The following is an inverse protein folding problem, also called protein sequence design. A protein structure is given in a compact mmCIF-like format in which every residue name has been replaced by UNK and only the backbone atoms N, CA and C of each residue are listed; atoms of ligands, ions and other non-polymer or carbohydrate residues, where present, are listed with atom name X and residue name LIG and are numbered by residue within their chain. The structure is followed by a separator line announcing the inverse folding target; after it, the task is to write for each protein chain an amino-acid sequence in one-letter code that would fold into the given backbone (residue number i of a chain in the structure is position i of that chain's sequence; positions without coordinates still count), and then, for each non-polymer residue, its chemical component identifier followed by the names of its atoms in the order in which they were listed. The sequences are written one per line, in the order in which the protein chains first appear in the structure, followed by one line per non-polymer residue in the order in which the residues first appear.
data_IF_283856519986
#
_entry.id   IF_283856519986
#
_cell.length_a   1.000
_cell.length_b   1.000
_cell.length_c   1.000
_cell.angle_alpha   90.00
_cell.angle_beta   90.00
_cell.angle_gamma   90.00
#
_symmetry.space_group_name_H-M   'P 1'
#
loop_
_entity.id
_entity.type
_entity.pdbx_description
1 polymer ?
#
# COMPACT_ATOMS: atom_id res chain seq x y z
N UNK A 1 -1.44 -40.60 -2.06
CA UNK A 1 -0.71 -40.57 -0.45
C UNK A 1 0.17 -39.40 -0.33
N UNK A 2 -0.60 -38.68 0.67
CA UNK A 2 0.62 -37.19 1.01
C UNK A 2 1.48 -37.68 1.63
N UNK A 3 2.38 -36.54 1.16
CA UNK A 3 3.45 -36.77 1.66
C UNK A 3 3.53 -36.50 3.40
N UNK A 4 2.52 -36.09 3.77
CA UNK A 4 1.67 -36.06 5.23
C UNK A 4 1.88 -37.14 6.10
N UNK A 5 1.33 -38.60 4.83
CA UNK A 5 1.21 -40.02 5.76
C UNK A 5 3.17 -40.43 5.82
N UNK A 6 3.98 -40.04 4.55
CA UNK A 6 4.86 -40.48 4.21
C UNK A 6 5.32 -40.17 5.51
N UNK A 7 5.72 -39.14 6.39
CA UNK A 7 6.64 -38.39 6.96
C UNK A 7 6.01 -38.60 8.72
N UNK A 8 5.38 -39.25 8.57
CA UNK A 8 4.43 -39.52 10.06
C UNK A 8 4.03 -40.36 10.46
N UNK A 9 3.87 -41.16 9.46
CA UNK A 9 3.87 -42.56 9.99
C UNK A 9 4.98 -43.85 9.56
N UNK A 10 5.63 -43.34 8.31
CA UNK A 10 6.95 -44.11 7.66
C UNK A 10 8.06 -43.59 7.87
N UNK A 11 8.38 -42.71 9.24
CA UNK A 11 9.39 -42.21 9.73
C UNK A 11 10.62 -41.43 8.86
N UNK A 12 10.48 -41.76 7.00
CA UNK A 12 11.23 -41.24 6.46
C UNK A 12 11.05 -39.09 6.59
N UNK A 13 12.15 -38.97 6.88
CA UNK A 13 12.91 -37.28 6.93
C UNK A 13 13.10 -36.46 5.81
N UNK A 14 12.47 -35.91 5.74
CA UNK A 14 12.47 -35.20 4.58
C UNK A 14 13.37 -33.77 4.69
N UNK A 15 14.32 -33.87 4.75
CA UNK A 15 15.89 -32.96 4.79
C UNK A 15 17.14 -33.31 5.52
N UNK A 16 18.12 -33.71 5.09
CA UNK A 16 19.16 -34.47 4.99
C UNK A 16 20.29 -33.02 5.93
N UNK A 17 19.63 -31.94 5.66
CA UNK A 17 20.64 -30.92 6.45
C UNK A 17 20.13 -29.79 7.14
N UNK A 18 20.10 -30.35 8.58
CA UNK A 18 19.56 -29.66 9.42
C UNK A 18 20.17 -27.95 8.84
N UNK A 19 19.16 -26.81 9.01
CA UNK A 19 19.62 -25.47 9.10
C UNK A 19 19.87 -24.84 10.39
N UNK A 20 21.31 -24.86 9.81
CA UNK A 20 22.46 -24.29 10.87
C UNK A 20 22.03 -23.08 12.12
N UNK A 21 21.98 -23.28 13.46
CA UNK A 21 21.22 -22.26 14.04
C UNK A 21 21.70 -21.01 14.01
N UNK A 22 22.68 -20.28 12.84
CA UNK A 22 23.50 -18.91 12.11
C UNK A 22 21.89 -18.60 11.36
N UNK A 23 21.12 -19.86 10.14
CA UNK A 23 20.48 -19.79 9.35
C UNK A 23 19.28 -19.65 9.78
N UNK A 24 18.70 -20.34 10.78
CA UNK A 24 17.48 -20.35 11.89
C UNK A 24 17.16 -18.94 12.80
N UNK A 25 18.45 -18.40 13.33
CA UNK A 25 18.09 -16.96 13.85
C UNK A 25 18.15 -15.88 12.53
N UNK A 26 18.40 -16.18 11.67
CA UNK A 26 18.58 -15.13 9.97
C UNK A 26 17.01 -15.27 9.81
N UNK A 27 16.74 -16.54 9.68
CA UNK A 27 14.97 -16.66 9.19
C UNK A 27 14.18 -16.19 9.86
N UNK A 28 14.72 -16.16 11.23
CA UNK A 28 13.35 -15.73 12.46
C UNK A 28 13.12 -14.40 12.26
N UNK A 29 14.86 -13.67 12.41
CA UNK A 29 15.21 -12.11 12.45
C UNK A 29 14.40 -11.30 11.88
N UNK A 30 14.34 -12.02 10.06
CA UNK A 30 13.73 -11.57 8.93
C UNK A 30 11.77 -11.80 8.89
N UNK A 31 11.61 -12.96 9.35
CA UNK A 31 10.13 -13.47 10.07
C UNK A 31 9.60 -12.47 11.13
N UNK A 32 10.07 -11.67 11.54
CA UNK A 32 9.77 -10.82 13.12
C UNK A 32 9.84 -9.69 12.28
N UNK A 33 10.85 -9.50 11.58
CA UNK A 33 11.48 -7.80 10.75
C UNK A 33 9.69 -7.80 9.67
N UNK A 34 9.49 -8.61 8.97
CA UNK A 34 8.38 -8.33 8.05
C UNK A 34 7.00 -8.45 8.79
N UNK A 35 7.01 -8.94 10.11
CA UNK A 35 5.42 -9.36 10.68
C UNK A 35 5.37 -7.49 11.56
N UNK A 36 6.64 -7.09 12.03
CA UNK A 36 6.62 -6.09 12.37
C UNK A 36 6.58 -5.04 11.00
N UNK A 37 6.86 -5.08 10.24
CA UNK A 37 6.69 -4.01 8.92
C UNK A 37 5.28 -4.42 8.68
N UNK A 38 4.84 -5.29 8.28
CA UNK A 38 3.04 -5.22 7.76
C UNK A 38 2.25 -4.73 9.15
N UNK A 39 2.47 -5.28 10.26
CA UNK A 39 1.64 -4.58 11.44
C UNK A 39 1.28 -3.09 11.92
N UNK A 40 2.82 -2.54 11.04
CA UNK A 40 2.69 -1.31 11.08
C UNK A 40 2.60 -0.78 10.17
N UNK A 41 2.20 -0.94 9.31
CA UNK A 41 1.61 -0.69 7.65
C UNK A 41 0.61 0.31 7.83
N UNK A 42 0.47 1.61 7.59
CA UNK A 42 -0.69 2.65 7.36
C UNK A 42 -0.33 3.49 6.58
N UNK A 43 -1.48 3.98 5.76
CA UNK A 43 -1.68 4.78 5.10
C UNK A 43 -2.78 6.21 5.70
N UNK A 44 -1.82 7.18 6.16
CA UNK A 44 -2.61 8.30 6.96
C UNK A 44 -2.45 9.84 6.33
N UNK A 45 -4.18 10.01 5.45
CA UNK A 45 -3.97 10.86 4.57
C UNK A 45 -5.11 12.17 5.73
N UNK A 46 -4.50 13.51 5.32
CA UNK A 46 -5.01 14.20 6.15
C UNK A 46 -5.47 15.38 4.63
N UNK A 47 -7.02 15.84 4.89
CA UNK A 47 -7.23 16.79 4.08
C UNK A 47 -7.44 18.07 4.37
N UNK A 48 -6.64 19.45 3.97
CA UNK A 48 -7.20 20.79 4.66
C UNK A 48 -6.87 21.82 3.81
N UNK A 49 -7.38 22.97 4.22
CA UNK A 49 -7.94 23.98 2.81
C UNK A 49 -6.65 24.50 1.91
N UNK A 50 -5.42 24.26 2.77
CA UNK A 50 -3.94 24.53 1.96
C UNK A 50 -3.79 23.43 1.33
N UNK A 51 -3.80 21.89 1.42
CA UNK A 51 -3.56 21.08 0.56
C UNK A 51 -4.01 19.70 1.36
N UNK A 52 -3.52 18.57 0.62
CA UNK A 52 -3.52 17.69 0.91
C UNK A 52 -2.01 16.96 1.49
N UNK A 53 -2.12 15.96 2.55
CA UNK A 53 -1.01 15.73 3.26
C UNK A 53 -1.13 14.03 3.31
N UNK A 54 -0.20 13.44 3.16
CA UNK A 54 0.25 11.59 3.03
C UNK A 54 0.54 11.39 3.86
N UNK A 55 1.10 10.24 4.20
CA UNK A 55 2.06 9.54 5.29
C UNK A 55 1.61 8.26 5.19
N UNK A 56 2.87 7.16 4.88
CA UNK A 56 2.60 6.04 4.26
C UNK A 56 3.70 5.31 5.01
N UNK A 57 3.52 4.91 6.57
CA UNK A 57 4.07 4.30 7.46
C UNK A 57 3.93 3.05 7.33
N UNK A 58 5.64 2.50 7.69
CA UNK A 58 7.18 3.06 7.97
C UNK A 58 7.76 3.78 6.65
N UNK A 59 7.46 3.59 5.57
CA UNK A 59 7.81 3.87 4.22
C UNK A 59 8.29 5.57 3.55
N UNK A 60 7.42 6.24 4.26
CA UNK A 60 7.30 7.72 4.75
C UNK A 60 7.38 8.15 6.51
N UNK A 61 8.20 8.59 7.34
CA UNK A 61 8.23 8.67 8.62
C UNK A 61 7.56 10.07 8.57
N UNK A 62 7.37 11.61 7.72
CA UNK A 62 6.81 12.76 7.57
C UNK A 62 5.93 12.77 6.69
N UNK A 63 4.80 13.62 7.00
CA UNK A 63 4.01 13.48 5.71
C UNK A 63 4.59 14.13 4.76
N UNK A 64 4.06 14.42 3.37
CA UNK A 64 4.84 14.79 2.33
C UNK A 64 2.85 15.40 2.09
N UNK A 65 3.40 16.71 1.40
CA UNK A 65 2.63 18.14 1.50
C UNK A 65 1.94 17.64 -0.66
N UNK A 66 0.90 17.83 -0.71
CA UNK A 66 0.19 18.36 -1.74
C UNK A 66 -0.47 19.51 -2.09
N UNK A 67 -0.16 20.33 -2.86
CA UNK A 67 -0.51 21.57 -2.74
C UNK A 67 -2.11 21.36 -3.53
N UNK A 68 -3.15 22.53 -3.35
CA UNK A 68 -4.16 22.41 -4.12
C UNK A 68 -3.99 22.99 -6.20
N UNK A 69 -2.70 23.79 -5.73
CA UNK A 69 -2.58 25.05 -7.08
C UNK A 69 -1.43 23.82 -8.10
N UNK A 70 -1.26 22.60 -7.61
CA UNK A 70 -0.27 22.47 -8.23
C UNK A 70 -1.08 21.01 -9.03
N UNK A 71 -2.15 20.56 -8.75
CA UNK A 71 -3.42 19.45 -9.19
C UNK A 71 -4.16 20.16 -9.73
N UNK A 72 -4.20 19.35 -11.51
CA UNK A 72 -5.13 20.03 -12.18
C UNK A 72 -6.28 18.69 -11.97
N UNK A 73 -6.27 17.71 -11.46
CA UNK A 73 -7.75 17.04 -11.15
C UNK A 73 -7.25 16.17 -9.96
N UNK A 74 -8.24 16.15 -8.90
CA UNK A 74 -8.44 15.66 -7.95
C UNK A 74 -10.09 15.20 -7.65
N UNK A 75 -10.27 13.56 -7.76
CA UNK A 75 -11.70 12.65 -7.62
C UNK A 75 -11.20 11.85 -7.18
N UNK A 76 -12.28 11.38 -6.21
CA UNK A 76 -13.08 9.44 -5.78
C UNK A 76 -12.85 8.57 -6.62
N UNK A 77 -12.35 7.91 -7.08
CA UNK A 77 -12.55 6.60 -8.19
C UNK A 77 -12.25 5.25 -8.03
N UNK A 78 -13.10 4.34 -7.96
CA UNK A 78 -12.46 2.72 -8.07
C UNK A 78 -11.64 2.67 -8.92
N UNK A 79 -10.62 1.71 -7.97
CA UNK A 79 -9.11 1.23 -8.89
C UNK A 79 -8.81 -0.08 -8.88
N UNK A 80 -8.26 -0.72 -9.51
CA UNK A 80 -8.08 -2.19 -9.62
C UNK A 80 -6.41 -2.40 -9.11
N UNK A 81 -6.20 -2.84 -7.37
CA UNK A 81 -5.19 -2.65 -7.05
C UNK A 81 -4.40 -3.77 -8.28
N UNK A 82 -4.63 -5.01 -8.09
CA UNK A 82 -3.64 -5.92 -8.97
C UNK A 82 -3.53 -5.55 -10.40
N UNK A 83 -4.43 -4.94 -11.18
CA UNK A 83 -4.58 -4.89 -12.17
C UNK A 83 -3.66 -3.62 -12.93
N UNK A 84 -3.66 -2.38 -12.26
CA UNK A 84 -3.07 -1.09 -12.40
C UNK A 84 -2.31 -1.12 -11.66
N UNK A 85 -1.58 -1.78 -10.35
CA UNK A 85 -0.35 -1.27 -9.67
C UNK A 85 0.02 -2.55 -9.24
N UNK A 86 -0.25 -3.47 -9.21
CA UNK A 86 0.37 -5.10 -8.94
C UNK A 86 0.18 -5.46 -7.72
N UNK A 87 -0.49 -4.83 -6.72
CA UNK A 87 -1.31 -5.16 -5.69
C UNK A 87 -1.21 -3.93 -4.58
N UNK A 88 -1.30 -4.25 -3.82
CA UNK A 88 -1.43 -3.12 -2.05
C UNK A 88 0.44 -2.76 -1.77
N UNK A 89 0.46 -1.70 -1.82
CA UNK A 89 1.58 -0.97 -0.76
C UNK A 89 1.90 0.18 -1.74
N UNK A 90 3.04 0.47 -1.74
CA UNK A 90 3.95 2.09 -2.73
C UNK A 90 4.20 1.03 -3.76
N UNK A 91 3.36 1.38 -5.31
CA UNK A 91 3.61 0.65 -6.09
C UNK A 91 3.94 2.33 -7.47
N UNK A 92 4.74 1.65 -8.80
CA UNK A 92 4.38 2.01 -9.29
C UNK A 92 3.60 2.13 -10.41
N UNK A 93 2.35 2.06 -10.76
CA UNK A 93 1.67 2.14 -11.86
C UNK A 93 2.01 1.43 -12.98
N UNK A 94 1.37 0.59 -13.73
CA UNK A 94 1.38 -0.13 -14.76
C UNK A 94 1.03 0.80 -16.00
N UNK A 95 1.26 1.09 -17.46
CA UNK A 95 0.53 1.66 -18.58
C UNK A 95 0.26 3.07 -18.38
N UNK A 96 1.06 4.37 -17.30
CA UNK A 96 1.03 4.94 -17.34
C UNK A 96 -0.29 5.66 -15.83
N UNK A 97 -0.70 4.70 -15.23
CA UNK A 97 -0.93 4.83 -13.58
C UNK A 97 -0.73 6.27 -13.07
N UNK A 98 0.59 6.08 -13.17
CA UNK A 98 1.46 6.98 -12.20
C UNK A 98 1.89 6.30 -10.94
N UNK A 99 1.64 6.96 -9.75
CA UNK A 99 2.17 6.07 -8.27
C UNK A 99 0.78 5.95 -7.83
N UNK A 100 0.94 4.71 -6.66
CA UNK A 100 -0.11 4.48 -5.68
C UNK A 100 0.21 4.73 -4.60
N UNK A 101 0.07 5.34 -3.07
CA UNK A 101 -0.14 4.60 -2.04
C UNK A 101 -1.36 4.15 -1.21
N UNK A 102 -1.50 2.94 -0.97
CA UNK A 102 -2.68 1.95 -0.56
C UNK A 102 -2.35 0.64 -0.39
N UNK A 103 -3.07 0.28 0.86
CA UNK A 103 -3.23 -0.51 2.42
C UNK A 103 -3.96 -1.48 1.81
N UNK A 104 -5.13 -1.13 1.78
CA UNK A 104 -6.53 -2.25 1.25
C UNK A 104 -7.36 -1.18 -0.05
N UNK A 105 -8.53 -2.35 0.12
CA UNK A 105 -9.47 -1.85 -0.54
C UNK A 105 -9.05 -1.36 -2.11
N UNK A 106 -10.67 -0.77 -2.86
CA UNK A 106 -10.26 -0.42 -4.17
C UNK A 106 -10.93 0.75 -4.79
N UNK A 107 -10.81 1.95 -3.55
CA UNK A 107 -11.17 2.91 -3.99
C UNK A 107 -10.25 3.74 -3.50
N UNK A 108 -10.20 5.26 -3.83
CA UNK A 108 -8.68 6.12 -3.35
C UNK A 108 -9.02 7.33 -4.02
N UNK A 109 -8.30 8.53 -4.01
CA UNK A 109 -8.13 10.03 -4.23
C UNK A 109 -7.47 9.82 -5.67
N UNK A 110 -7.63 9.77 -6.55
CA UNK A 110 -7.11 10.04 -7.75
C UNK A 110 -6.60 11.88 -8.04
N UNK A 111 -4.97 12.17 -7.75
CA UNK A 111 -4.21 13.18 -8.02
C UNK A 111 -3.40 13.02 -9.49
N UNK A 112 -3.93 14.04 -10.25
CA UNK A 112 -3.53 14.08 -11.55
C UNK A 112 -2.65 15.67 -11.28
N UNK A 113 -1.55 15.98 -11.80
CA UNK A 113 -0.60 17.28 -11.13
C UNK A 113 -0.37 17.90 -13.07
N UNK A 114 -0.11 19.11 -12.55
CA UNK A 114 0.43 19.82 -13.74
C UNK A 114 1.34 19.24 -14.44
N UNK A 115 2.14 18.75 -14.19
CA UNK A 115 3.18 18.42 -14.43
C UNK A 115 3.16 16.68 -15.04
N UNK A 116 2.09 16.40 -15.63
CA UNK A 116 1.48 14.79 -16.38
C UNK A 116 1.54 14.08 -15.55
N UNK A 117 2.54 13.93 -14.24
CA UNK A 117 2.07 13.00 -12.91
C UNK A 117 1.07 12.86 -12.10
N UNK A 118 1.01 11.36 -11.68
CA UNK A 118 -0.48 11.00 -11.28
C UNK A 118 0.07 10.27 -9.80
N UNK A 119 -1.18 10.66 -8.72
CA UNK A 119 -0.78 9.78 -7.58
C UNK A 119 -2.30 9.58 -7.17
N UNK A 120 -2.26 8.04 -7.06
CA UNK A 120 -3.35 7.30 -6.30
C UNK A 120 -3.15 6.90 -4.69
N UNK A 121 -3.92 7.80 -3.60
CA UNK A 121 -3.88 7.65 -2.54
C UNK A 121 -5.15 6.64 -1.86
N UNK A 122 -5.18 5.26 -1.61
CA UNK A 122 -5.95 4.62 -1.25
C UNK A 122 -7.26 5.08 -0.03
N UNK A 123 -8.21 4.63 0.15
CA UNK A 123 -9.19 4.75 0.91
C UNK A 123 -9.56 3.80 1.58
N UNK A 124 -10.28 3.55 2.11
CA UNK A 124 -11.60 2.66 3.11
C UNK A 124 -12.60 3.76 3.18
N UNK A 125 -12.71 4.90 3.36
CA UNK A 125 -13.91 5.84 3.52
C UNK A 125 -13.55 6.70 2.13
N UNK A 126 -14.23 6.12 1.22
CA UNK A 126 -14.79 7.08 0.10
C UNK A 126 -15.81 8.15 0.40
N UNK A 127 -16.84 8.28 1.18
CA UNK A 127 -17.70 8.56 0.97
C UNK A 127 -17.35 10.01 2.26
N UNK A 128 -16.55 9.58 2.89
CA UNK A 128 -16.16 10.57 3.79
C UNK A 128 -14.76 11.58 3.31
N UNK A 129 -14.26 10.97 2.55
CA UNK A 129 -13.54 11.72 1.65
C UNK A 129 -14.05 12.62 0.69
N UNK A 130 -15.16 12.15 0.17
CA UNK A 130 -15.79 12.83 -1.15
C UNK A 130 -16.43 14.10 -0.56
N UNK A 131 -17.23 14.24 0.51
CA UNK A 131 -17.83 14.78 1.45
C UNK A 131 -16.79 15.91 1.86
N UNK A 132 -15.79 15.84 2.30
CA UNK A 132 -14.72 16.50 2.54
C UNK A 132 -14.49 17.48 1.51
N UNK A 133 -13.71 16.92 0.72
CA UNK A 133 -13.32 17.36 -1.01
C UNK A 133 -14.45 18.00 -1.55
N UNK A 134 -15.80 18.15 -1.38
CA UNK A 134 -16.67 18.78 -1.53
C UNK A 134 -17.05 19.76 -0.82
N UNK A 135 -16.94 19.81 0.50
CA UNK A 135 -17.24 20.69 1.24
C UNK A 135 -16.18 22.05 1.30
N UNK A 136 -15.21 21.73 0.76
CA UNK A 136 -13.83 22.70 0.45
C UNK A 136 -13.53 23.30 -0.72
N UNK A 137 -14.03 22.70 -1.88
CA UNK A 137 -14.67 22.88 -3.54
C UNK A 137 -13.07 22.30 -4.20
N UNK A 138 -13.22 21.48 -3.58
CA UNK A 138 -11.58 20.47 -4.28
C UNK A 138 -11.89 19.26 -4.68
N UNK A 139 -13.20 19.19 -5.50
CA UNK A 139 -12.76 17.98 -6.52
C UNK A 139 -12.65 18.93 -7.64
N UNK A 140 -11.79 18.31 -8.40
CA UNK A 140 -11.14 18.61 -9.90
C UNK A 140 -11.36 17.64 -11.15
N UNK A 141 -12.09 18.15 -11.86
CA UNK A 141 -12.62 16.57 -12.89
C UNK A 141 -12.16 17.04 -13.86
#
# INVERSE_FOLDING_TARGET
MDYFFKQVIGGQQFGDKPMSNAELLIATGLTIAFTFLFVNLRLDTTIKKDGIYVRFFPFHLKFKYYSWDSLTKSYVRQYSPLTEYGGWGLSLGLFGKGTAFNVSGDKGLQLEFSNNTKLLIGTNKPDELTETLNKIEQIKQ
#
